data_IF_843310454710
#
_entry.id   IF_843310454710
#
_cell.length_a   1.000
_cell.length_b   1.000
_cell.length_c   1.000
_cell.angle_alpha   90.00
_cell.angle_beta   90.00
_cell.angle_gamma   90.00
#
_symmetry.space_group_name_H-M   'P 1'
#
loop_
_entity.id
_entity.type
_entity.pdbx_description
1 polymer ?
#
# COMPACT_ATOMS: atom_id res chain seq x y z
N UNK A 1 3.08 -3.40 17.23
CA UNK A 1 4.22 -2.14 16.38
C UNK A 1 5.14 -3.66 15.42
N UNK A 2 5.14 -4.92 16.07
CA UNK A 2 5.83 -6.14 15.25
C UNK A 2 5.38 -6.20 13.75
N UNK A 3 4.26 -6.15 13.70
CA UNK A 3 3.92 -6.51 12.33
C UNK A 3 4.14 -5.59 11.37
N UNK A 4 4.00 -4.40 11.49
CA UNK A 4 4.40 -2.97 10.63
C UNK A 4 6.10 -3.53 10.33
N UNK A 5 6.85 -3.30 11.23
CA UNK A 5 8.36 -3.65 10.13
C UNK A 5 8.66 -4.75 9.49
N UNK A 6 7.71 -6.63 9.43
CA UNK A 6 7.74 -7.17 8.44
C UNK A 6 7.47 -6.55 7.43
N UNK A 7 6.35 -5.80 7.34
CA UNK A 7 5.40 -5.28 6.00
C UNK A 7 6.27 -3.71 5.08
N UNK A 8 7.33 -3.42 6.04
CA UNK A 8 7.90 -2.22 5.43
C UNK A 8 9.29 -3.01 5.18
N UNK A 9 9.71 -4.01 5.37
CA UNK A 9 11.12 -4.64 4.42
C UNK A 9 10.29 -5.62 3.42
N UNK A 10 9.05 -6.14 3.25
CA UNK A 10 8.59 -6.91 2.30
C UNK A 10 8.44 -5.35 0.80
N UNK A 11 7.80 -4.23 1.55
CA UNK A 11 7.46 -3.60 0.86
C UNK A 11 8.88 -2.78 -0.03
N UNK A 12 9.65 -2.65 0.58
CA UNK A 12 10.78 -2.32 0.53
C UNK A 12 11.72 -3.56 -0.70
N UNK A 13 11.98 -4.95 -0.16
CA UNK A 13 12.06 -6.12 -0.96
C UNK A 13 11.69 -5.75 -2.38
N UNK A 14 10.28 -5.84 -2.28
CA UNK A 14 9.53 -5.72 -3.77
C UNK A 14 9.04 -4.36 -4.66
N UNK A 15 9.48 -3.43 -4.15
CA UNK A 15 9.93 -2.52 -4.61
C UNK A 15 11.07 -1.89 -5.59
N UNK A 16 12.00 -2.11 -4.88
CA UNK A 16 13.34 -2.06 -4.83
C UNK A 16 14.17 -2.84 -5.83
N UNK A 17 15.55 -2.36 -6.09
CA UNK A 17 16.50 -3.62 -6.32
C UNK A 17 17.25 -3.68 -5.56
N UNK A 18 17.83 -4.83 -5.59
CA UNK A 18 18.56 -5.59 -4.25
C UNK A 18 19.71 -4.63 -3.40
N UNK A 19 19.37 -4.68 -2.68
CA UNK A 19 20.00 -3.32 -1.49
C UNK A 19 20.98 -3.95 -0.80
N UNK A 20 21.53 -3.39 -0.22
CA UNK A 20 22.84 -3.53 0.80
C UNK A 20 21.78 -4.08 2.33
N UNK A 21 21.93 -4.71 3.19
CA UNK A 21 21.35 -4.74 4.66
C UNK A 21 21.29 -3.60 5.19
N UNK A 22 22.34 -3.00 5.27
CA UNK A 22 21.98 -1.25 5.58
C UNK A 22 21.25 -0.68 5.31
N UNK A 23 21.26 -0.64 3.77
CA UNK A 23 20.22 0.40 3.00
C UNK A 23 19.07 -0.12 3.66
N UNK A 24 19.05 -1.03 3.23
CA UNK A 24 17.35 -1.81 3.71
C UNK A 24 16.88 -1.53 4.71
N UNK A 25 17.79 -1.56 6.40
CA UNK A 25 17.60 -0.67 6.99
C UNK A 25 16.89 0.41 7.33
N UNK A 26 17.61 1.30 6.89
CA UNK A 26 17.40 2.80 6.79
C UNK A 26 15.83 2.76 5.76
N UNK A 27 15.97 1.94 4.66
CA UNK A 27 14.49 2.56 3.77
C UNK A 27 13.56 2.09 4.26
N UNK A 28 13.48 0.91 5.32
CA UNK A 28 12.57 -0.32 5.54
C UNK A 28 12.09 0.75 7.21
N UNK A 29 13.12 1.55 7.95
CA UNK A 29 12.88 2.36 9.10
C UNK A 29 12.73 1.38 9.98
N UNK A 30 13.97 -0.11 9.77
CA UNK A 30 14.00 -1.17 10.62
C UNK A 30 15.57 -1.22 11.28
N UNK A 31 15.79 -1.93 12.29
CA UNK A 31 17.34 -2.05 13.13
C UNK A 31 17.84 -3.27 12.06
N UNK A 32 19.38 -2.79 11.82
CA UNK A 32 20.03 -3.94 11.19
C UNK A 32 19.81 -5.54 11.85
N UNK A 33 19.95 -5.50 12.77
CA UNK A 33 19.55 -6.66 13.38
C UNK A 33 17.66 -7.70 13.20
N UNK A 34 17.13 -6.57 13.20
CA UNK A 34 15.49 -7.27 12.63
C UNK A 34 15.65 -7.33 11.33
N UNK A 35 16.24 -6.79 10.22
CA UNK A 35 16.43 -7.23 8.96
C UNK A 35 17.35 -8.48 8.79
N UNK A 36 18.63 -8.50 9.66
CA UNK A 36 19.02 -10.05 9.40
C UNK A 36 18.03 -11.15 9.92
N UNK A 37 17.36 -11.19 11.09
CA UNK A 37 16.55 -12.33 11.11
C UNK A 37 15.38 -12.17 10.43
N UNK A 38 14.88 -11.45 9.65
CA UNK A 38 13.62 -11.46 9.29
C UNK A 38 13.76 -12.01 7.61
N UNK A 39 15.32 -11.69 7.12
CA UNK A 39 15.70 -12.35 6.06
C UNK A 39 16.06 -13.53 6.16
N UNK A 40 17.03 -14.19 7.00
CA UNK A 40 16.79 -15.17 7.29
C UNK A 40 15.53 -16.17 7.46
N UNK A 41 14.46 -15.53 7.83
CA UNK A 41 12.89 -16.57 8.11
C UNK A 41 12.83 -16.40 6.58
N UNK A 42 12.71 -15.43 5.38
CA UNK A 42 12.42 -15.59 4.54
C UNK A 42 13.42 -16.64 3.52
N UNK A 43 14.69 -16.52 3.92
CA UNK A 43 15.79 -17.82 3.00
C UNK A 43 15.10 -18.92 3.60
N UNK A 44 14.79 -19.17 4.48
CA UNK A 44 14.34 -20.45 4.97
C UNK A 44 12.93 -21.14 4.18
N UNK A 45 12.55 -20.00 3.91
CA UNK A 45 11.05 -20.68 2.86
C UNK A 45 11.76 -20.02 1.42
N UNK A 46 13.05 -19.88 0.89
CA UNK A 46 13.29 -20.07 -0.35
C UNK A 46 12.64 -18.49 -1.05
N UNK A 47 12.40 -17.60 -0.31
CA UNK A 47 11.81 -16.24 -0.72
C UNK A 47 12.62 -15.35 -1.38
N UNK A 48 13.66 -15.43 -0.96
CA UNK A 48 15.13 -15.03 -1.15
C UNK A 48 15.78 -15.00 -0.81
N UNK A 49 17.22 -14.27 -1.40
CA UNK A 49 18.74 -14.63 -1.29
C UNK A 49 19.40 -13.56 -0.91
N UNK A 50 19.55 -13.36 0.15
CA UNK A 50 20.09 -12.09 1.28
C UNK A 50 19.04 -11.08 1.06
N UNK A 51 19.29 -10.05 -0.47
CA UNK A 51 18.51 -9.25 -0.45
C UNK A 51 17.44 -9.12 -1.21
N UNK A 52 18.13 -9.73 -1.95
CA UNK A 52 17.47 -10.37 -3.58
C UNK A 52 16.19 -10.84 -3.55
N UNK A 53 14.86 -10.64 -4.50
CA UNK A 53 13.59 -11.64 -4.75
C UNK A 53 13.94 -12.94 -5.44
N UNK A 54 13.55 -14.29 -5.17
CA UNK A 54 13.84 -15.02 -6.03
C UNK A 54 12.20 -15.49 -6.16
N UNK A 55 11.28 -14.91 -5.51
CA UNK A 55 9.81 -15.40 -5.59
C UNK A 55 9.07 -14.58 -5.21
N UNK A 56 8.55 -13.68 -5.76
CA UNK A 56 7.94 -11.97 -6.00
C UNK A 56 6.79 -12.79 -5.28
N UNK A 57 5.78 -13.52 -6.25
CA UNK A 57 4.66 -14.11 -5.69
C UNK A 57 4.43 -15.12 -4.69
N UNK A 58 5.59 -15.79 -3.89
CA UNK A 58 5.48 -16.20 -3.00
C UNK A 58 5.76 -15.15 -1.73
N UNK A 59 6.40 -14.06 -2.03
CA UNK A 59 6.44 -13.26 -1.09
C UNK A 59 5.26 -12.52 -0.83
N UNK A 60 4.35 -12.17 -1.64
CA UNK A 60 3.33 -11.35 -1.93
C UNK A 60 2.08 -12.37 -0.70
N UNK A 61 2.51 -13.76 -1.19
CA UNK A 61 1.31 -14.98 -0.44
C UNK A 61 2.04 -14.60 1.26
N UNK A 62 2.81 -14.57 0.97
CA UNK A 62 3.88 -14.53 2.71
C UNK A 62 3.46 -13.65 3.02
N UNK A 63 3.15 -11.98 2.42
CA UNK A 63 2.75 -10.99 2.96
C UNK A 63 1.14 -11.01 3.93
N UNK A 64 0.70 -11.50 2.58
CA UNK A 64 -0.88 -11.75 2.95
C UNK A 64 -1.52 -12.40 4.60
N UNK A 65 -0.22 -13.29 4.77
CA UNK A 65 -0.06 -14.32 6.04
C UNK A 65 -0.40 -13.41 7.04
N UNK A 66 0.40 -12.42 6.85
CA UNK A 66 0.53 -11.22 8.21
C UNK A 66 0.26 -10.03 8.44
N UNK A 67 -0.30 -9.63 6.80
CA UNK A 67 -0.83 -8.54 6.64
C UNK A 67 -2.54 -8.76 7.54
N UNK A 68 -2.30 -7.24 7.93
CA UNK A 68 -3.63 -6.87 8.79
C UNK A 68 -4.26 -5.91 8.22
N UNK A 69 -5.38 -5.55 7.78
CA UNK A 69 -6.42 -4.92 7.07
C UNK A 69 -6.48 -3.91 7.83
N UNK A 70 -6.47 -2.36 7.61
CA UNK A 70 -6.48 -1.22 8.96
C UNK A 70 -7.68 -0.86 9.61
N UNK A 71 -7.92 -0.71 10.95
CA UNK A 71 -9.25 -0.75 11.65
C UNK A 71 -9.71 0.52 11.44
N UNK A 72 -8.59 1.92 11.62
CA UNK A 72 -8.90 3.06 11.67
C UNK A 72 -8.90 3.67 10.67
N UNK A 73 -10.77 4.31 10.04
CA UNK A 73 -10.68 4.91 8.89
C UNK A 73 -11.89 5.71 8.97
N UNK A 74 -12.33 6.85 8.49
CA UNK A 74 -13.35 7.35 8.46
C UNK A 74 -14.05 7.98 6.78
N UNK A 75 -15.21 7.78 6.64
CA UNK A 75 -15.87 7.56 5.69
C UNK A 75 -16.44 9.24 5.16
N UNK A 76 -16.34 8.97 3.95
CA UNK A 76 -17.38 10.71 3.23
C UNK A 76 -17.69 10.17 2.44
N UNK A 77 -19.54 10.99 1.35
CA UNK A 77 -19.77 11.20 0.61
C UNK A 77 -19.46 12.29 -0.08
N UNK A 78 -18.45 12.09 -1.37
CA UNK A 78 -18.46 13.40 -1.86
C UNK A 78 -18.18 13.36 -2.91
N UNK A 79 -18.64 14.08 -4.08
CA UNK A 79 -19.67 14.13 -5.42
C UNK A 79 -18.04 14.00 -6.19
N UNK A 80 -17.11 14.47 -6.23
CA UNK A 80 -16.40 14.98 -7.49
C UNK A 80 -14.77 14.10 -6.13
N UNK A 81 -14.13 13.10 -5.88
CA UNK A 81 -13.43 12.86 -4.90
C UNK A 81 -12.06 13.43 -5.48
N UNK A 82 -11.53 12.64 -6.99
CA UNK A 82 -10.63 13.12 -7.29
C UNK A 82 -10.01 14.75 -7.24
N UNK A 83 -11.05 15.18 -7.47
CA UNK A 83 -10.82 16.98 -7.57
C UNK A 83 -10.13 17.59 -6.16
N UNK A 84 -10.45 16.54 -5.16
CA UNK A 84 -9.73 16.89 -3.65
C UNK A 84 -8.35 16.45 -3.46
N UNK A 85 -7.76 15.70 -4.28
CA UNK A 85 -6.32 15.00 -4.54
C UNK A 85 -5.56 16.51 -5.20
N UNK A 86 -5.99 17.27 -4.89
CA UNK A 86 -4.97 18.67 -5.85
C UNK A 86 -4.55 19.69 -4.70
N UNK A 87 -3.65 19.04 -3.40
CA UNK A 87 -3.77 19.02 -2.39
C UNK A 87 -2.05 19.01 -2.09
N UNK A 88 -1.69 19.93 -1.03
CA UNK A 88 -0.71 19.56 -0.42
C UNK A 88 -0.36 18.70 0.58
N UNK A 89 -1.12 17.98 0.71
CA UNK A 89 -0.91 16.82 2.10
C UNK A 89 -0.91 15.63 1.41
N UNK A 90 -0.24 14.78 2.04
CA UNK A 90 0.23 13.45 1.75
C UNK A 90 -0.99 12.74 1.81
N UNK A 91 -0.20 11.91 0.45
CA UNK A 91 -1.10 10.88 0.55
C UNK A 91 -1.00 9.42 -0.37
N UNK A 92 -1.59 8.65 -0.32
CA UNK A 92 -1.25 7.81 -1.40
C UNK A 92 -2.99 7.13 -1.75
N UNK A 93 -3.55 6.79 -3.04
CA UNK A 93 -4.46 6.37 -3.54
C UNK A 93 -4.32 4.65 -3.52
N UNK A 94 -5.44 3.84 -2.77
CA UNK A 94 -5.32 2.48 -3.31
C UNK A 94 -6.36 1.45 -3.25
N UNK A 95 -6.26 0.38 -4.03
CA UNK A 95 -7.64 -0.31 -3.84
C UNK A 95 -8.19 0.18 -5.73
N UNK A 96 -9.67 0.16 -5.58
CA UNK A 96 -10.53 0.67 -6.68
C UNK A 96 -9.83 1.81 -7.80
N UNK A 97 -9.66 2.89 -6.69
CA UNK A 97 -9.76 4.02 -7.88
C UNK A 97 -8.13 3.64 -8.10
N UNK A 98 -6.91 3.26 -7.43
CA UNK A 98 -5.87 2.87 -7.71
C UNK A 98 -5.46 1.75 -8.88
N UNK A 99 -6.27 1.09 -8.34
CA UNK A 99 -6.52 -0.27 -9.98
C UNK A 99 -6.96 0.33 -11.35
N UNK A 100 -7.98 1.08 -10.80
CA UNK A 100 -8.19 1.91 -11.98
C UNK A 100 -7.52 2.51 -12.75
N UNK A 101 -6.60 3.04 -12.22
CA UNK A 101 -5.56 4.18 -12.71
C UNK A 101 -4.49 3.32 -13.51
N UNK A 102 -4.39 2.34 -12.56
CA UNK A 102 -3.14 1.16 -13.50
C UNK A 102 -3.12 0.31 -14.10
N UNK A 103 -4.16 -0.41 -14.02
CA UNK A 103 -5.19 -1.04 -15.87
C UNK A 103 -6.05 -1.19 -15.47
N UNK A 104 -7.08 -0.30 -15.07
CA UNK A 104 -8.63 -0.12 -15.80
C UNK A 104 -9.56 -1.25 -15.69
N UNK A 105 -9.15 -2.12 -14.92
CA UNK A 105 -9.97 -3.47 -14.78
C UNK A 105 -11.29 -2.88 -13.66
N UNK A 106 -10.87 -2.59 -12.28
CA UNK A 106 -12.09 -2.15 -11.42
C UNK A 106 -13.22 -0.98 -11.68
N UNK A 107 -13.93 -1.27 -11.69
CA UNK A 107 -15.06 -0.03 -11.72
C UNK A 107 -14.69 0.88 -10.20
N UNK A 108 -14.09 2.47 -10.66
CA UNK A 108 -13.80 3.18 -9.30
C UNK A 108 -14.58 3.48 -8.46
N UNK A 109 -15.33 2.70 -7.99
CA UNK A 109 -16.89 3.15 -6.90
C UNK A 109 -16.14 3.17 -5.87
N UNK A 110 -14.92 3.35 -5.01
CA UNK A 110 -14.94 3.98 -3.80
C UNK A 110 -13.20 4.26 -4.05
N UNK A 111 -13.12 5.69 -3.21
CA UNK A 111 -11.74 6.08 -3.26
C UNK A 111 -11.40 5.63 -1.37
N UNK A 112 -10.65 4.80 -1.51
CA UNK A 112 -9.75 4.91 -0.53
C UNK A 112 -8.12 5.44 -0.41
N UNK A 113 -7.76 6.29 0.68
CA UNK A 113 -7.02 7.04 0.72
C UNK A 113 -5.95 6.58 2.14
N UNK A 114 -4.49 6.29 2.41
CA UNK A 114 -3.93 6.34 3.24
C UNK A 114 -3.50 7.69 3.67
N UNK A 115 -3.51 8.27 4.51
CA UNK A 115 -2.75 9.72 5.01
C UNK A 115 -2.15 9.54 6.51
N UNK A 116 -1.64 10.17 6.66
CA UNK A 116 -0.53 10.24 8.29
C UNK A 116 -1.75 10.60 9.28
N UNK A 117 -1.12 10.33 10.29
CA UNK A 117 -1.80 10.62 11.23
C UNK A 117 -2.22 12.28 12.00
N UNK A 118 -1.08 12.99 11.43
CA UNK A 118 -0.88 14.48 11.93
C UNK A 118 -2.14 14.92 10.72
N UNK A 119 -2.33 14.85 9.65
CA UNK A 119 -3.09 15.65 8.84
C UNK A 119 -4.29 15.29 8.65
N UNK A 120 -4.76 14.54 9.38
CA UNK A 120 -6.62 13.65 9.32
C UNK A 120 -7.24 15.13 9.57
N UNK A 121 -7.18 16.16 10.47
CA UNK A 121 -8.09 17.01 11.05
C UNK A 121 -8.11 17.98 9.48
N UNK A 122 -6.80 18.15 8.78
CA UNK A 122 -7.07 19.11 7.67
C UNK A 122 -7.33 18.37 6.44
N UNK A 123 -7.56 17.06 6.59
CA UNK A 123 -8.19 15.71 5.54
C UNK A 123 -9.75 15.90 5.65
N UNK A 124 -10.21 16.13 7.22
CA UNK A 124 -11.18 16.45 7.67
C UNK A 124 -11.90 17.57 7.29
N UNK A 125 -11.23 18.53 7.57
CA UNK A 125 -11.86 19.53 6.88
C UNK A 125 -11.66 20.11 5.64
N UNK A 126 -11.27 19.47 4.83
CA UNK A 126 -10.86 19.50 3.15
C UNK A 126 -12.46 18.90 2.66
N UNK A 127 -12.54 17.84 2.97
CA UNK A 127 -13.43 17.00 2.42
C UNK A 127 -14.98 17.73 2.94
N UNK A 128 -14.79 17.99 4.44
CA UNK A 128 -16.19 18.33 4.54
C UNK A 128 -16.17 19.84 4.03
N UNK A 129 -15.74 20.56 3.19
CA UNK A 129 -15.89 21.85 2.08
C UNK A 129 -17.09 21.12 1.20
N UNK A 130 -16.84 19.51 0.55
CA UNK A 130 -17.34 19.39 -0.86
C UNK A 130 -17.93 18.04 -0.23
N UNK A 131 -18.18 17.21 1.11
CA UNK A 131 -18.71 16.30 0.82
C UNK A 131 -19.89 16.13 2.38
N UNK A 132 -20.16 15.08 2.50
CA UNK A 132 -20.59 14.48 4.22
C UNK A 132 -20.22 13.94 4.62
N UNK A 133 -19.45 13.93 5.98
CA UNK A 133 -19.18 12.91 6.80
C UNK A 133 -20.13 11.55 7.35
N UNK A 134 -19.45 10.22 7.37
CA UNK A 134 -20.59 8.96 7.21
C UNK A 134 -20.32 8.09 6.14
N UNK A 135 -20.98 7.05 6.22
CA UNK A 135 -21.23 6.41 4.98
C UNK A 135 -20.69 6.47 3.80
N UNK A 136 -20.32 6.32 2.95
CA UNK A 136 -19.82 7.11 1.46
C UNK A 136 -19.08 6.42 0.61
N UNK A 137 -18.69 6.86 -0.80
CA UNK A 137 -17.79 6.56 -1.54
C UNK A 137 -16.26 7.33 -1.43
N UNK A 138 -15.88 7.99 -0.40
CA UNK A 138 -14.35 7.99 -0.10
C UNK A 138 -14.06 7.40 1.17
N UNK A 139 -13.18 6.91 1.48
CA UNK A 139 -12.58 5.93 3.02
C UNK A 139 -11.31 6.58 2.90
N UNK A 140 -10.98 7.41 4.39
CA UNK A 140 -9.17 8.24 4.31
C UNK A 140 -9.24 7.29 5.75
N UNK A 141 -7.97 6.78 5.48
CA UNK A 141 -6.95 5.54 6.30
C UNK A 141 -6.09 6.12 7.21
N UNK A 142 -6.06 5.66 8.48
CA UNK A 142 -4.67 5.76 8.71
C UNK A 142 -4.17 4.38 9.69
N UNK A 143 -2.98 4.43 9.00
CA UNK A 143 -2.23 3.34 9.73
C UNK A 143 -0.62 3.30 9.31
N UNK A 144 0.37 2.71 9.74
CA UNK A 144 1.76 2.89 9.51
C UNK A 144 2.08 4.05 8.57
N UNK A 145 2.53 5.09 8.54
CA UNK A 145 3.13 6.33 7.72
C UNK A 145 3.93 5.78 6.26
N UNK A 146 4.82 4.27 6.77
CA UNK A 146 5.60 3.75 5.69
C UNK A 146 4.99 3.06 4.66
N UNK A 147 3.60 3.01 4.56
CA UNK A 147 2.80 2.71 3.75
C UNK A 147 2.62 3.49 2.43
N UNK A 148 2.79 4.71 2.39
CA UNK A 148 3.30 5.54 1.34
C UNK A 148 4.66 6.09 1.02
N UNK A 149 5.78 4.93 1.58
CA UNK A 149 6.91 4.43 0.57
C UNK A 149 6.99 3.92 -0.89
N UNK A 150 7.98 4.53 -1.80
CA UNK A 150 7.89 4.47 -3.46
C UNK A 150 6.72 4.85 -4.21
N UNK A 151 5.44 5.24 -3.26
CA UNK A 151 4.07 5.51 -3.78
C UNK A 151 4.57 5.81 -5.22
N UNK A 152 3.84 6.44 -6.30
CA UNK A 152 4.18 6.41 -8.00
C UNK A 152 2.69 7.69 -7.81
N UNK A 153 3.72 8.26 -8.51
CA UNK A 153 2.57 9.22 -9.45
C UNK A 153 2.30 9.15 -10.42
N UNK A 154 0.86 8.58 -10.93
CA UNK A 154 0.03 8.23 -11.94
C UNK A 154 -0.84 9.28 -11.96
N UNK A 155 -0.56 10.07 -13.69
CA UNK A 155 -1.97 10.96 -14.15
C UNK A 155 -2.25 12.28 -13.28
N UNK A 156 -1.20 12.53 -12.47
CA UNK A 156 -0.57 13.23 -11.06
C UNK A 156 -1.40 13.08 -10.30
N UNK A 157 -1.66 11.70 -9.30
CA UNK A 157 -2.18 11.48 -8.32
C UNK A 157 -1.15 10.17 -7.73
N UNK A 158 -0.87 10.63 -6.72
CA UNK A 158 -0.11 9.55 -5.55
C UNK A 158 -0.57 8.57 -5.36
N UNK A 159 0.12 7.24 -5.65
CA UNK A 159 -0.98 5.70 -6.00
C UNK A 159 0.22 4.75 -4.72
N UNK A 160 -0.41 4.32 -4.42
CA UNK A 160 0.79 3.54 -3.42
C UNK A 160 1.84 2.54 -4.25
N UNK A 161 2.69 1.44 -3.85
CA UNK A 161 3.31 0.52 -4.77
C UNK A 161 2.66 -0.58 -5.32
N UNK A 162 2.95 -0.91 -6.11
CA UNK A 162 2.34 -1.91 -6.87
C UNK A 162 2.40 -3.37 -5.91
N UNK A 163 3.14 -4.23 -5.49
CA UNK A 163 3.46 -5.01 -4.27
C UNK A 163 1.95 -4.37 -3.17
N UNK A 164 2.00 -3.05 -2.80
CA UNK A 164 0.68 -2.34 -1.61
C UNK A 164 -0.31 -2.49 -2.01
N UNK A 165 -0.92 -2.43 -3.54
CA UNK A 165 -2.07 -2.30 -4.18
C UNK A 165 -1.96 -3.80 -4.26
N UNK A 166 -1.60 -4.71 -4.55
CA UNK A 166 -1.52 -6.51 -4.65
C UNK A 166 -2.39 -6.73 -3.48
N UNK A 167 -1.45 -6.50 -2.32
CA UNK A 167 -1.82 -7.04 -1.25
C UNK A 167 -3.29 -6.10 -0.26
N UNK A 168 -3.60 -4.93 -0.47
CA UNK A 168 -4.64 -4.17 -0.57
C UNK A 168 -5.87 -5.00 -0.84
N UNK A 169 -5.63 -4.99 -2.24
CA UNK A 169 -6.70 -5.36 -3.66
C UNK A 169 -7.25 -7.12 -2.94
N UNK A 170 -6.56 -7.64 -2.59
CA UNK A 170 -6.57 -9.50 -2.05
C UNK A 170 -7.31 -9.18 -0.50
N UNK A 171 -6.94 -8.28 0.03
CA UNK A 171 -7.22 -8.20 1.29
C UNK A 171 -9.13 -7.56 1.58
N UNK A 172 -9.26 -6.84 0.31
CA UNK A 172 -10.47 -6.63 -0.03
C UNK A 172 -11.69 -7.30 -0.64
N UNK A 173 -11.25 -8.47 -1.22
CA UNK A 173 -12.05 -9.75 -1.81
C UNK A 173 -12.56 -9.47 -2.77
N UNK A 174 -13.54 -10.94 -3.13
CA UNK A 174 -14.20 -10.29 -4.04
C UNK A 174 -13.69 -10.20 -5.27
N UNK A 175 -14.16 -8.96 -6.45
CA UNK A 175 -13.80 -8.71 -8.12
C UNK A 175 -12.17 -8.07 -7.45
N UNK A 176 -11.90 -7.39 -6.63
CA UNK A 176 -10.48 -6.57 -6.37
C UNK A 176 -9.25 -7.74 -6.16
N UNK A 177 -9.92 -9.04 -5.42
CA UNK A 177 -8.97 -10.20 -5.59
C UNK A 177 -8.65 -10.78 -6.82
N UNK A 178 -9.81 -10.99 -7.91
CA UNK A 178 -9.32 -10.80 -9.33
C UNK A 178 -8.40 -10.00 -10.05
N UNK A 179 -8.97 -8.44 -9.31
CA UNK A 179 -7.60 -7.61 -10.06
C UNK A 179 -6.61 -8.15 -9.75
N UNK A 180 -5.99 -8.67 -8.29
CA UNK A 180 -4.90 -8.35 -7.70
C UNK A 180 -3.93 -9.68 -8.65
N UNK A 181 -4.67 -10.55 -8.56
CA UNK A 181 -4.48 -11.66 -9.83
C UNK A 181 -3.24 -11.60 -10.78
N UNK A 182 -4.46 -10.52 -12.21
CA UNK A 182 -3.64 -9.77 -12.40
C UNK A 182 -2.45 -8.83 -12.56
N UNK A 183 -2.48 -7.89 -11.47
CA UNK A 183 -1.63 -7.44 -11.20
C UNK A 183 -0.49 -8.13 -10.67
N UNK A 184 -0.57 -9.18 -10.09
CA UNK A 184 0.53 -10.36 -9.81
C UNK A 184 1.26 -10.66 -10.98
N UNK A 185 0.56 -11.51 -12.07
CA UNK A 185 1.45 -11.89 -12.65
C UNK A 185 2.32 -10.71 -13.67
N UNK A 186 1.94 -9.80 -13.65
CA UNK A 186 2.58 -8.58 -14.05
C UNK A 186 3.98 -8.38 -13.22
N UNK A 187 3.84 -8.60 -11.97
CA UNK A 187 5.04 -8.67 -11.09
C UNK A 187 5.98 -9.36 -10.91
N UNK A 188 5.90 -10.42 -11.91
CA UNK A 188 7.04 -11.60 -11.93
C UNK A 188 7.36 -11.32 -13.30
N UNK A 189 7.05 -10.82 -14.28
CA UNK A 189 7.36 -10.58 -15.56
C UNK A 189 8.23 -9.57 -15.67
N UNK A 190 8.25 -8.52 -14.21
CA UNK A 190 9.19 -7.26 -13.85
C UNK A 190 10.17 -7.73 -13.37
#
# INVERSE_FOLDING_TARGET
>A
MRGFKRERILRVLLTEVPLSKNELSKRAQCTRQWIILFLRELENKKLVKGTKVLDPTGLIKYWLTIHKKPKRYREYMIKEPLKLLNTRLDYAITTYYAENLVQRHLFPSRMDIYAKERDITKWHSLFMKKGLYGKGNVRLIVTDEHIMYGRRNIKKKFVVTLPQLIVDLYTEGGPAAEAADMLLAQLDLS
#
